data_IF_353760824860
#
_entry.id   IF_353760824860
#
_cell.length_a   1.000
_cell.length_b   1.000
_cell.length_c   1.000
_cell.angle_alpha   90.00
_cell.angle_beta   90.00
_cell.angle_gamma   90.00
#
_symmetry.space_group_name_H-M   'P 1'
#
loop_
_entity.id
_entity.type
_entity.pdbx_description
1 polymer ?
#
# COMPACT_ATOMS: atom_id res chain seq x y z
N UNK A 1 -0.39 -10.56 -11.72
CA UNK A 1 0.76 -9.46 -12.05
C UNK A 1 0.28 -8.30 -12.79
N UNK A 2 0.60 -7.08 -11.94
CA UNK A 2 0.69 -5.60 -12.50
C UNK A 2 1.42 -5.80 -12.90
N UNK A 3 1.00 -4.61 -14.20
CA UNK A 3 1.70 -3.52 -15.38
C UNK A 3 1.03 -2.32 -15.46
N UNK A 4 2.37 -1.21 -15.54
CA UNK A 4 1.92 -0.04 -16.39
C UNK A 4 2.37 0.04 -18.22
N UNK A 5 1.92 0.79 -18.39
CA UNK A 5 2.61 0.39 -19.89
C UNK A 5 2.53 1.92 -20.23
N UNK A 6 3.22 2.82 -20.58
CA UNK A 6 3.58 3.95 -21.33
C UNK A 6 2.51 5.27 -20.40
N UNK A 7 2.70 4.93 -19.23
CA UNK A 7 1.64 6.10 -18.31
C UNK A 7 2.50 7.18 -18.54
N UNK A 8 2.02 8.50 -18.38
CA UNK A 8 2.55 9.57 -18.40
C UNK A 8 1.83 10.38 -16.97
N UNK A 9 2.04 11.35 -16.48
CA UNK A 9 1.43 12.50 -15.59
C UNK A 9 1.65 13.60 -15.10
N UNK A 10 1.30 14.77 -15.43
CA UNK A 10 1.64 16.02 -15.42
C UNK A 10 0.82 16.48 -14.41
N UNK A 11 1.10 17.92 -13.65
CA UNK A 11 0.41 18.26 -12.97
C UNK A 11 0.18 19.79 -13.14
N UNK A 12 -0.50 20.80 -13.88
CA UNK A 12 -0.22 21.71 -15.06
C UNK A 12 0.88 21.84 -15.80
N UNK A 13 1.55 22.57 -16.07
CA UNK A 13 3.01 22.61 -16.94
C UNK A 13 3.95 21.85 -16.45
N UNK A 14 3.97 20.95 -15.38
CA UNK A 14 4.92 19.78 -14.17
C UNK A 14 4.91 18.62 -15.24
N UNK A 15 5.18 17.90 -15.73
CA UNK A 15 5.64 16.95 -15.79
C UNK A 15 6.48 16.33 -15.06
N UNK A 16 5.46 15.05 -14.43
CA UNK A 16 5.70 13.77 -13.03
C UNK A 16 6.07 12.45 -13.46
N UNK A 17 5.63 11.80 -14.23
CA UNK A 17 5.68 11.07 -15.39
C UNK A 17 5.53 10.92 -16.32
N UNK A 18 7.05 10.01 -16.87
CA UNK A 18 7.04 10.63 -18.63
C UNK A 18 6.81 8.98 -19.25
N UNK A 19 6.02 8.99 -19.81
CA UNK A 19 6.40 7.35 -20.47
C UNK A 19 6.57 6.16 -19.97
N UNK A 20 6.23 5.98 -18.60
CA UNK A 20 6.75 4.95 -17.76
C UNK A 20 5.90 3.27 -18.02
N UNK A 21 6.77 2.30 -18.45
CA UNK A 21 6.22 0.94 -18.19
C UNK A 21 7.42 0.19 -17.01
N UNK A 22 6.53 -0.96 -16.66
CA UNK A 22 7.06 -1.66 -15.67
C UNK A 22 6.04 -2.93 -15.26
N UNK A 23 6.65 -3.94 -15.39
CA UNK A 23 5.76 -5.07 -14.82
C UNK A 23 6.12 -5.21 -13.34
N UNK A 24 5.78 -5.73 -12.11
CA UNK A 24 5.48 -6.11 -10.65
C UNK A 24 4.57 -7.36 -10.79
N UNK A 25 5.70 -8.41 -10.65
CA UNK A 25 5.20 -9.76 -10.71
C UNK A 25 4.52 -10.11 -9.25
N UNK A 26 3.96 -11.52 -9.53
CA UNK A 26 2.88 -11.78 -8.47
C UNK A 26 3.59 -12.07 -7.67
N UNK A 27 3.58 -12.20 -6.16
CA UNK A 27 4.27 -12.93 -4.96
C UNK A 27 5.87 -12.11 -4.42
N UNK A 28 5.90 -11.19 -5.55
CA UNK A 28 7.21 -10.63 -4.91
C UNK A 28 6.89 -8.94 -4.41
N UNK A 29 8.20 -8.97 -3.78
CA UNK A 29 8.11 -7.44 -3.51
C UNK A 29 9.19 -6.51 -4.15
N UNK A 30 8.24 -5.51 -4.89
CA UNK A 30 9.11 -4.84 -6.00
C UNK A 30 9.08 -3.27 -5.17
N UNK A 31 10.67 -2.68 -5.07
CA UNK A 31 10.70 -1.34 -4.29
C UNK A 31 11.13 -0.06 -5.64
N UNK A 32 10.25 0.74 -5.53
CA UNK A 32 10.24 2.14 -6.59
C UNK A 32 11.14 3.23 -5.10
N UNK A 33 12.44 2.82 -5.93
CA UNK A 33 13.85 3.88 -4.94
C UNK A 33 14.20 5.14 -5.58
N UNK A 34 13.92 6.20 -4.82
CA UNK A 34 14.25 7.19 -5.61
C UNK A 34 14.48 8.70 -4.67
N UNK A 35 14.98 9.49 -5.07
CA UNK A 35 14.59 10.96 -4.80
C UNK A 35 13.17 11.51 -3.86
N UNK A 36 12.83 12.23 -2.95
CA UNK A 36 11.95 13.27 -3.17
C UNK A 36 11.43 13.99 -4.27
N UNK A 37 10.39 13.92 -4.61
CA UNK A 37 9.64 14.76 -5.85
C UNK A 37 10.40 13.67 -7.35
N UNK A 38 11.03 12.55 -7.18
CA UNK A 38 11.06 11.54 -7.85
C UNK A 38 10.00 11.09 -8.86
N UNK A 39 8.55 11.78 -8.53
CA UNK A 39 7.23 10.84 -8.87
C UNK A 39 6.94 9.51 -8.16
N UNK A 40 7.54 9.22 -7.37
CA UNK A 40 7.24 7.73 -6.73
C UNK A 40 6.01 7.71 -5.93
N UNK A 41 5.47 8.38 -5.41
CA UNK A 41 4.43 8.68 -4.67
C UNK A 41 2.99 9.00 -5.72
N UNK A 42 3.00 9.73 -6.72
CA UNK A 42 2.89 10.33 -7.58
C UNK A 42 2.31 8.90 -8.60
N UNK A 43 3.06 8.37 -8.42
CA UNK A 43 2.81 6.37 -9.54
C UNK A 43 2.22 5.98 -8.67
N UNK A 44 2.33 5.48 -7.26
CA UNK A 44 2.08 4.84 -6.27
C UNK A 44 0.38 5.42 -6.47
N UNK A 45 0.10 6.26 -5.78
CA UNK A 45 -1.36 6.99 -6.71
C UNK A 45 -1.85 6.60 -7.57
N UNK A 46 -1.45 6.87 -8.73
CA UNK A 46 -2.01 6.65 -10.35
C UNK A 46 -2.19 4.50 -9.86
N UNK A 47 -1.23 4.28 -9.65
CA UNK A 47 -1.52 2.68 -9.51
C UNK A 47 -2.69 2.20 -8.72
N UNK A 48 -2.80 3.06 -7.48
CA UNK A 48 -4.12 2.40 -6.24
C UNK A 48 -5.37 3.27 -6.95
N UNK A 49 -5.54 3.89 -8.34
CA UNK A 49 -6.73 4.46 -8.41
C UNK A 49 -6.71 5.56 -7.61
N UNK A 50 -6.02 6.53 -7.00
CA UNK A 50 -6.43 7.74 -6.24
C UNK A 50 -5.78 8.84 -6.99
N UNK A 51 -5.35 8.41 -7.98
CA UNK A 51 -5.01 9.74 -9.20
C UNK A 51 -5.02 8.82 -10.09
N UNK A 52 -5.22 9.71 -11.18
CA UNK A 52 -5.96 9.14 -12.93
C UNK A 52 -4.34 9.78 -13.89
N UNK A 53 -3.77 8.59 -14.56
CA UNK A 53 -3.03 8.91 -15.78
C UNK A 53 -3.74 9.79 -16.96
N UNK A 54 -3.09 10.64 -16.96
CA UNK A 54 -2.96 11.53 -18.32
C UNK A 54 -3.12 10.43 -19.61
N UNK A 55 -2.05 9.78 -19.74
CA UNK A 55 -1.89 8.74 -20.74
C UNK A 55 -1.10 7.21 -20.72
N UNK A 56 -1.28 6.22 -21.11
CA UNK A 56 -1.01 4.77 -20.55
C UNK A 56 -2.08 3.89 -20.17
N UNK A 57 -1.68 2.71 -19.50
CA UNK A 57 -2.73 2.03 -19.35
C UNK A 57 -1.96 1.03 -17.72
N UNK A 58 -3.03 0.74 -17.01
CA UNK A 58 -3.07 -0.09 -15.75
C UNK A 58 -3.99 -1.30 -16.08
N UNK A 59 -3.10 -2.84 -16.21
CA UNK A 59 -3.61 -4.05 -15.96
C UNK A 59 -3.10 -4.80 -15.13
N UNK A 60 -4.24 -5.65 -14.39
CA UNK A 60 -4.00 -6.44 -13.31
C UNK A 60 -4.69 -7.49 -13.80
N UNK A 61 -3.44 -8.66 -14.28
CA UNK A 61 -3.86 -9.98 -14.76
C UNK A 61 -4.68 -9.69 -16.23
N UNK A 62 -4.08 -8.97 -16.68
CA UNK A 62 -5.05 -8.54 -18.22
C UNK A 62 -6.10 -8.07 -18.01
N UNK A 63 -6.93 -7.68 -16.84
CA UNK A 63 -7.68 -6.57 -17.07
C UNK A 63 -7.44 -5.29 -16.72
N UNK A 64 -8.09 -4.66 -17.63
CA UNK A 64 -7.66 -2.88 -17.68
C UNK A 64 -8.43 -2.20 -16.59
N UNK A 65 -7.66 -1.88 -15.45
CA UNK A 65 -7.98 -0.83 -14.72
C UNK A 65 -7.67 0.83 -14.54
N UNK A 66 -7.33 1.09 -16.22
CA UNK A 66 -6.64 2.21 -16.54
C UNK A 66 -7.82 3.07 -15.97
N UNK A 67 -7.63 4.38 -15.22
CA UNK A 67 -8.92 5.21 -15.13
C UNK A 67 -10.19 4.94 -14.65
N UNK A 68 -10.14 2.99 -14.04
CA UNK A 68 -11.27 3.07 -13.85
C UNK A 68 -11.71 3.86 -12.00
N UNK A 69 -12.64 4.02 -11.83
CA UNK A 69 -12.93 4.77 -10.72
C UNK A 69 -12.03 3.77 -9.00
N UNK A 70 -11.90 4.92 -8.38
CA UNK A 70 -11.50 4.20 -6.77
C UNK A 70 -12.44 2.38 -6.28
N UNK A 71 -13.62 2.71 -6.77
CA UNK A 71 -14.77 2.05 -6.32
C UNK A 71 -14.92 0.95 -7.09
N UNK A 72 -14.47 0.88 -8.03
CA UNK A 72 -14.70 -0.13 -9.43
C UNK A 72 -13.12 -1.08 -9.06
N UNK A 73 -12.27 -0.74 -8.48
CA UNK A 73 -11.38 -1.21 -7.93
C UNK A 73 -11.42 -1.42 -6.83
N UNK A 74 -11.75 -1.47 -6.03
CA UNK A 74 -12.48 -1.96 -4.67
C UNK A 74 -11.75 -3.06 -4.54
N UNK A 75 -11.13 -3.18 -3.33
CA UNK A 75 -10.78 -4.49 -2.43
C UNK A 75 -9.34 -5.18 -3.45
N UNK A 76 -9.27 -4.61 -4.78
CA UNK A 76 -7.98 -5.45 -5.63
C UNK A 76 -6.98 -4.51 -5.56
N UNK A 77 -6.60 -3.54 -4.88
CA UNK A 77 -5.55 -2.53 -4.60
C UNK A 77 -5.61 -2.12 -3.26
N UNK A 78 -5.10 -2.42 -2.29
CA UNK A 78 -4.67 -1.90 -0.75
C UNK A 78 -3.64 -1.14 -0.91
N UNK A 79 -3.79 0.19 -0.15
CA UNK A 79 -2.74 1.27 -0.15
C UNK A 79 -2.44 1.30 1.64
N UNK A 80 -0.94 1.26 1.98
CA UNK A 80 -0.49 1.56 3.02
C UNK A 80 0.32 2.81 3.37
N UNK A 81 -0.52 4.10 3.81
CA UNK A 81 0.13 5.53 3.52
C UNK A 81 1.03 6.28 4.68
N UNK A 82 1.97 7.21 4.67
CA UNK A 82 2.94 7.30 5.00
C UNK A 82 2.53 7.77 6.39
N UNK A 83 1.53 8.22 6.50
CA UNK A 83 0.76 8.79 8.17
C UNK A 83 -0.01 7.93 8.98
N UNK A 84 -0.30 6.67 8.29
CA UNK A 84 -0.82 5.59 8.60
C UNK A 84 -2.55 5.73 8.29
N UNK A 85 -2.94 6.91 8.15
CA UNK A 85 -4.89 7.76 8.38
C UNK A 85 -5.50 6.87 8.78
N UNK A 86 -5.20 5.95 10.15
CA UNK A 86 -6.30 5.93 10.75
C UNK A 86 -7.10 6.81 11.51
N UNK A 87 -8.71 6.03 11.45
CA UNK A 87 -9.68 7.01 12.25
C UNK A 87 -9.69 7.11 13.45
N UNK A 88 -9.48 8.67 13.81
CA UNK A 88 -8.88 8.96 15.24
C UNK A 88 -10.33 8.39 15.93
N UNK A 89 -11.63 8.58 16.02
CA UNK A 89 -12.56 8.60 16.52
C UNK A 89 -13.17 6.69 16.37
N UNK A 90 -12.83 5.73 16.07
CA UNK A 90 -13.04 4.26 15.97
C UNK A 90 -11.62 4.12 16.30
N UNK A 91 -12.00 2.91 17.24
CA UNK A 91 -10.78 2.01 17.68
C UNK A 91 -10.10 1.10 16.71
N UNK A 92 -9.32 0.03 17.45
CA UNK A 92 -8.53 -0.34 16.00
C UNK A 92 -9.45 -1.70 15.57
N UNK A 93 -10.20 -2.22 15.92
CA UNK A 93 -11.35 -2.96 15.41
C UNK A 93 -11.99 -2.44 14.18
N UNK A 94 -12.65 -1.03 14.59
CA UNK A 94 -13.09 -0.44 13.67
C UNK A 94 -12.90 0.11 12.77
N UNK A 95 -11.61 0.28 12.83
CA UNK A 95 -10.92 1.09 11.95
C UNK A 95 -10.45 -0.32 10.49
N UNK A 96 -10.23 -1.39 11.21
CA UNK A 96 -9.99 -2.71 10.08
C UNK A 96 -11.18 -3.23 9.12
N UNK A 97 -12.18 -2.98 10.24
CA UNK A 97 -13.73 -3.76 9.57
C UNK A 97 -14.44 -2.72 9.18
N UNK A 98 -14.20 -1.51 8.96
CA UNK A 98 -14.95 -0.58 8.41
C UNK A 98 -15.32 -0.60 6.69
N UNK A 99 -14.16 -0.63 6.02
CA UNK A 99 -14.07 -0.98 4.24
C UNK A 99 -14.57 -2.29 3.76
N UNK A 100 -14.02 -3.70 4.43
CA UNK A 100 -14.77 -4.91 4.12
C UNK A 100 -16.56 -4.95 4.57
N UNK A 101 -17.16 -4.46 5.32
CA UNK A 101 -18.45 -3.95 5.38
C UNK A 101 -18.89 -2.99 4.75
N UNK A 102 -18.96 -2.30 4.86
CA UNK A 102 -19.26 -1.00 3.72
C UNK A 102 -18.76 -1.37 2.02
N UNK A 103 -17.50 -1.85 1.52
CA UNK A 103 -17.39 -1.89 0.49
C UNK A 103 -17.64 -3.02 -0.12
N UNK A 104 -16.89 -4.31 0.84
CA UNK A 104 -17.15 -5.64 0.28
C UNK A 104 -18.74 -6.32 0.45
N UNK A 105 -19.51 -5.30 1.48
CA UNK A 105 -20.70 -6.32 2.36
C UNK A 105 -20.50 -7.34 2.58
N UNK A 106 -19.56 -7.88 3.25
CA UNK A 106 -19.23 -8.61 4.21
C UNK A 106 -20.03 -8.41 5.94
N UNK A 107 -20.61 -9.41 6.12
CA UNK A 107 -21.53 -9.12 7.68
C UNK A 107 -20.06 -8.63 8.59
N UNK A 108 -20.51 -8.01 9.48
CA UNK A 108 -20.21 -7.73 11.01
C UNK A 108 -19.11 -8.58 11.75
N UNK A 109 -19.71 -9.77 11.51
CA UNK A 109 -19.20 -10.93 11.89
C UNK A 109 -18.19 -11.70 11.09
N UNK A 110 -18.01 -11.64 10.20
CA UNK A 110 -17.38 -12.04 9.26
C UNK A 110 -15.58 -11.18 9.28
N UNK A 111 -16.07 -10.04 9.16
CA UNK A 111 -15.28 -8.65 8.82
C UNK A 111 -14.71 -8.67 10.30
N UNK A 112 -15.31 -9.13 11.45
CA UNK A 112 -14.79 -9.01 12.56
C UNK A 112 -13.49 -10.52 13.03
N UNK A 113 -13.69 -11.26 12.40
CA UNK A 113 -13.14 -12.93 12.36
C UNK A 113 -11.80 -12.68 11.40
N UNK A 114 -12.15 -11.46 10.18
CA UNK A 114 -11.08 -12.02 9.53
C UNK A 114 -9.98 -10.02 10.17
N UNK A 115 -10.80 -9.37 10.79
CA UNK A 115 -9.85 -8.61 11.56
C UNK A 115 -8.94 -8.92 12.59
N UNK A 116 -9.44 -9.69 13.34
CA UNK A 116 -8.90 -10.54 14.90
C UNK A 116 -8.03 -11.66 14.13
N UNK A 117 -7.89 -12.52 12.86
CA UNK A 117 -6.99 -13.15 12.28
C UNK A 117 -5.63 -11.96 11.77
N UNK A 118 -5.93 -10.79 11.19
CA UNK A 118 -4.86 -10.02 10.94
C UNK A 118 -4.43 -9.35 12.28
N UNK A 119 -5.01 -8.89 13.37
CA UNK A 119 -4.17 -8.81 14.35
C UNK A 119 -3.72 -9.21 15.02
N UNK A 120 -4.27 -11.10 15.11
CA UNK A 120 -2.72 -11.84 15.56
C UNK A 120 -1.54 -12.19 14.48
N UNK A 121 -1.73 -12.04 13.15
CA UNK A 121 -0.93 -12.12 12.78
C UNK A 121 0.48 -10.98 12.43
N UNK A 122 -0.09 -9.63 13.05
CA UNK A 122 0.89 -8.59 13.10
C UNK A 122 1.15 -8.62 14.71
N UNK A 123 0.89 -9.56 15.08
CA UNK A 123 0.89 -9.57 16.93
C UNK A 123 0.41 -8.14 17.52
N UNK A 124 -0.92 -7.91 17.56
CA UNK A 124 -1.58 -6.72 18.24
C UNK A 124 -2.77 -7.42 18.64
N UNK A 125 -2.96 -8.75 18.87
CA UNK A 125 -4.29 -9.06 19.69
C UNK A 125 -4.99 -8.79 21.09
N UNK A 126 -4.28 -7.99 21.31
CA UNK A 126 -4.63 -7.31 22.82
C UNK A 126 -4.52 -5.93 22.52
N UNK A 127 -4.94 -5.13 21.39
CA UNK A 127 -5.02 -4.53 21.21
C UNK A 127 -5.90 -3.70 20.31
N UNK A 128 -7.34 -4.95 20.23
CA UNK A 128 -8.66 -4.36 19.00
C UNK A 128 -9.33 -3.15 19.82
N UNK A 129 -9.44 -3.16 21.05
CA UNK A 129 -10.25 -1.72 21.57
C UNK A 129 -9.40 -0.92 21.56
N UNK A 130 -8.06 -0.53 21.41
CA UNK A 130 -7.38 0.73 21.78
C UNK A 130 -7.42 1.59 20.97
N UNK A 131 -7.59 2.61 20.45
CA UNK A 131 -7.61 4.08 19.73
C UNK A 131 -6.07 4.35 19.55
N UNK A 132 -6.24 4.78 18.27
CA UNK A 132 -5.23 5.52 17.59
C UNK A 132 -3.75 6.14 18.45
N UNK A 133 -4.84 7.16 19.24
CA UNK A 133 -3.94 7.58 20.14
C UNK A 133 -2.67 7.29 21.36
N UNK A 134 -3.39 6.04 21.37
CA UNK A 134 -3.11 4.78 22.57
C UNK A 134 -2.16 4.18 21.94
N UNK A 135 -1.26 3.94 20.42
CA UNK A 135 -0.94 3.34 19.75
C UNK A 135 0.71 4.12 19.72
N UNK A 136 1.90 3.08 19.87
CA UNK A 136 2.99 3.38 19.32
C UNK A 136 3.16 4.00 17.64
N UNK A 137 4.04 4.45 17.44
CA UNK A 137 4.18 4.75 15.65
C UNK A 137 4.23 3.12 15.15
N UNK A 138 4.68 2.19 15.93
CA UNK A 138 5.08 0.92 14.84
C UNK A 138 3.68 -0.11 14.71
N UNK A 139 3.07 0.47 15.90
CA UNK A 139 1.72 -0.26 16.35
C UNK A 139 1.03 0.52 15.59
N UNK A 140 0.36 1.71 14.86
CA UNK A 140 -0.27 2.23 14.04
C UNK A 140 0.23 1.93 12.95
N UNK A 141 1.26 1.62 12.37
CA UNK A 141 1.61 1.24 11.05
C UNK A 141 1.45 -0.26 10.69
N UNK A 142 0.98 -0.75 11.42
CA UNK A 142 0.66 -2.59 11.37
C UNK A 142 -0.75 -2.30 11.56
N UNK A 143 -1.39 -1.62 12.39
CA UNK A 143 -3.07 -1.86 12.03
C UNK A 143 -3.36 -0.92 10.68
N UNK A 144 -2.69 -0.32 10.34
CA UNK A 144 -2.90 0.49 8.57
C UNK A 144 -2.50 -0.73 8.22
N UNK A 145 -1.57 -1.38 8.07
CA UNK A 145 -1.59 -3.02 7.51
C UNK A 145 -2.30 -3.52 7.50
N UNK A 146 -2.91 -3.96 8.77
CA UNK A 146 -3.96 -4.71 9.17
C UNK A 146 -5.50 -4.43 8.19
N UNK A 147 -5.85 -3.16 8.03
CA UNK A 147 -6.71 -2.30 7.67
C UNK A 147 -6.69 -2.78 6.08
N UNK A 148 -5.94 -2.59 5.23
CA UNK A 148 -5.18 -3.01 3.98
C UNK A 148 -5.50 -4.19 3.56
N UNK A 149 -4.70 -5.53 4.36
CA UNK A 149 -5.00 -6.53 4.02
C UNK A 149 -6.73 -7.13 4.40
N UNK A 150 -7.09 -6.82 5.21
CA UNK A 150 -9.02 -7.32 5.50
C UNK A 150 -9.84 -6.76 4.63
N UNK A 151 -9.13 -6.02 2.86
CA UNK A 151 -10.37 -6.14 1.78
C UNK A 151 -9.75 -7.20 0.99
N UNK A 152 -8.85 -7.81 1.29
CA UNK A 152 -7.99 -9.24 0.51
C UNK A 152 -7.39 -8.81 -0.94
N UNK A 153 -6.39 -7.53 -0.76
CA UNK A 153 -6.06 -7.18 -1.97
C UNK A 153 -5.15 -8.12 -2.97
N UNK A 154 -5.13 -8.38 -4.20
CA UNK A 154 -3.82 -8.43 -5.10
C UNK A 154 -2.87 -7.85 -5.27
N UNK A 155 -2.96 -6.54 -5.07
CA UNK A 155 -1.65 -5.34 -4.60
C UNK A 155 -1.77 -5.53 -3.85
N UNK A 156 -0.55 -4.66 -2.70
CA UNK A 156 -0.38 -3.99 -1.61
C UNK A 156 0.63 -3.18 -1.67
N UNK A 157 0.17 -1.81 -1.89
CA UNK A 157 1.25 -0.59 -1.83
C UNK A 157 1.58 0.16 -0.91
N UNK A 158 2.79 0.52 -0.29
CA UNK A 158 3.20 1.24 0.95
C UNK A 158 3.60 2.15 0.37
N UNK A 159 3.18 3.63 0.86
CA UNK A 159 3.86 4.73 0.30
C UNK A 159 5.02 5.01 1.95
N UNK A 160 6.18 5.41 1.55
CA UNK A 160 7.19 5.47 2.52
C UNK A 160 6.77 5.19 3.77
N UNK A 161 6.80 3.63 4.36
CA UNK A 161 6.10 2.86 5.03
C UNK A 161 6.87 3.02 6.44
N UNK A 162 8.63 3.68 6.64
CA UNK A 162 9.37 3.93 7.53
C UNK A 162 9.41 5.41 8.17
N UNK A 163 9.06 6.49 7.10
CA UNK A 163 9.41 7.79 7.62
C UNK A 163 8.63 8.37 8.34
N UNK A 164 7.50 7.88 9.20
CA UNK A 164 6.55 8.23 9.93
C UNK A 164 7.18 7.79 11.58
N UNK A 165 8.73 7.21 10.92
CA UNK A 165 8.58 6.10 12.71
C UNK A 165 10.01 6.14 12.77
N UNK A 166 10.30 6.15 13.99
CA UNK A 166 11.42 5.94 15.03
C UNK A 166 12.59 5.18 13.97
N UNK A 167 14.11 5.49 13.86
CA UNK A 167 14.95 4.69 12.63
C UNK A 167 15.47 3.13 13.29
N UNK A 168 15.19 3.00 14.43
CA UNK A 168 15.09 1.46 15.25
C UNK A 168 13.68 0.84 14.72
N UNK A 169 13.09 1.15 14.31
CA UNK A 169 11.45 0.16 14.19
C UNK A 169 11.84 0.22 12.53
N UNK A 170 12.67 0.49 11.45
CA UNK A 170 12.51 0.44 10.40
C UNK A 170 12.84 -1.32 9.96
N UNK A 171 13.48 -1.59 10.81
CA UNK A 171 13.44 -3.01 10.79
C UNK A 171 12.55 -4.35 10.85
N UNK A 172 11.44 -3.38 12.48
CA UNK A 172 10.23 -4.32 12.42
C UNK A 172 9.47 -4.10 11.70
N UNK A 173 9.35 -3.20 10.63
CA UNK A 173 8.24 -3.04 9.74
C UNK A 173 8.97 -3.63 8.19
N UNK A 174 10.15 -3.83 7.98
CA UNK A 174 10.70 -4.58 6.79
C UNK A 174 10.53 -6.27 7.54
N UNK A 175 10.18 -6.70 8.83
CA UNK A 175 10.15 -8.46 9.28
C UNK A 175 8.27 -8.21 8.73
N UNK A 176 7.76 -7.49 9.37
CA UNK A 176 6.09 -6.96 8.93
C UNK A 176 6.13 -7.57 7.38
N UNK A 177 6.37 -6.57 6.85
CA UNK A 177 6.26 -6.62 4.78
C UNK A 177 7.16 -8.15 4.67
N UNK A 178 8.20 -8.34 5.12
CA UNK A 178 8.67 -10.31 4.48
C UNK A 178 7.56 -11.41 4.65
N UNK A 179 7.33 -11.57 5.76
CA UNK A 179 6.43 -12.26 6.58
C UNK A 179 4.80 -12.02 5.91
N UNK A 180 4.50 -10.93 5.28
CA UNK A 180 3.47 -10.49 4.37
C UNK A 180 3.22 -11.18 2.86
N UNK A 181 4.41 -11.57 2.33
CA UNK A 181 4.59 -12.05 0.75
C UNK A 181 3.82 -13.38 1.07
N UNK A 182 3.17 -13.26 -0.24
CA UNK A 182 2.22 -14.69 -0.31
C UNK A 182 2.37 -14.63 -1.85
N UNK A 183 2.14 -16.00 -2.46
CA UNK A 183 2.64 -16.46 -3.82
C UNK A 183 1.58 -15.35 -4.66
N UNK A 184 0.52 -15.31 -3.97
CA UNK A 184 -1.27 -14.38 -4.35
C UNK A 184 -1.21 -12.78 -4.32
N UNK A 185 -0.09 -12.16 -4.06
CA UNK A 185 -0.24 -10.85 -3.76
C UNK A 185 0.97 -10.61 -3.98
N UNK A 186 0.91 -9.32 -4.87
CA UNK A 186 2.16 -8.05 -5.62
C UNK A 186 2.02 -7.08 -4.40
N UNK A 187 3.09 -6.82 -3.95
CA UNK A 187 3.77 -5.66 -2.87
C UNK A 187 4.91 -4.96 -3.79
N UNK A 188 4.00 -3.61 -3.74
CA UNK A 188 4.78 -2.29 -4.02
C UNK A 188 5.29 -1.58 -3.07
N UNK A 189 5.82 -1.23 -3.15
CA UNK A 189 6.75 -0.46 -1.62
C UNK A 189 7.84 0.90 -2.03
N UNK A 190 7.29 1.91 -1.85
CA UNK A 190 8.02 3.19 -2.19
C UNK A 190 8.69 3.86 -1.09
N UNK A 191 10.25 3.94 -1.22
CA UNK A 191 10.99 4.88 -0.39
C UNK A 191 12.16 5.52 -0.80
N UNK A 192 12.52 6.02 -0.01
CA UNK A 192 13.73 7.05 -0.60
C UNK A 192 15.26 6.44 0.34
N UNK A 193 14.88 5.19 1.21
CA UNK A 193 15.87 5.04 1.92
C UNK A 193 16.46 3.23 1.14
N UNK A 194 17.60 3.53 0.88
CA UNK A 194 18.02 2.63 0.15
C UNK A 194 18.62 0.94 1.08
N UNK A 195 18.81 0.99 2.12
CA UNK A 195 19.07 0.38 3.20
C UNK A 195 17.83 -0.38 3.85
N UNK A 196 16.53 -0.01 3.59
CA UNK A 196 15.35 -0.36 3.79
C UNK A 196 14.67 -0.90 2.64
N UNK A 197 15.74 -0.65 1.34
CA UNK A 197 15.24 -0.91 0.21
C UNK A 197 15.90 -2.30 -0.21
N UNK A 198 16.95 -2.28 0.33
CA UNK A 198 17.98 -4.02 -0.58
C UNK A 198 17.45 -4.76 1.10
N UNK A 199 16.78 -4.38 1.89
CA UNK A 199 16.46 -5.85 3.02
C UNK A 199 14.99 -6.51 2.24
N UNK A 200 14.40 -5.69 1.65
CA UNK A 200 12.98 -6.41 1.28
C UNK A 200 12.98 -6.78 0.16
N UNK A 201 13.77 -6.14 -0.99
CA UNK A 201 13.23 -6.05 -2.35
C UNK A 201 13.16 -7.58 -3.07
N UNK A 202 12.99 -8.21 -4.22
CA UNK A 202 13.34 -8.92 -4.60
C UNK A 202 13.39 -8.02 -6.25
N UNK A 203 12.66 -6.93 -6.55
CA UNK A 203 12.86 -6.15 -7.49
C UNK A 203 13.22 -4.98 -6.96
N UNK A 204 13.91 -3.65 -7.70
CA UNK A 204 14.27 -2.33 -7.55
C UNK A 204 14.44 -1.65 -8.74
N UNK A 205 12.88 -0.68 -9.17
CA UNK A 205 12.89 -0.02 -9.94
C UNK A 205 13.72 1.56 -9.00
N UNK A 206 14.83 2.43 -9.87
CA UNK A 206 15.23 3.35 -9.51
C UNK A 206 14.55 4.03 -10.56
N UNK A 207 13.67 5.50 -9.60
CA UNK A 207 12.99 6.75 -10.46
C UNK A 207 13.98 7.99 -10.06
N UNK A 208 13.91 8.77 -11.13
CA UNK A 208 14.61 10.39 -10.72
C UNK A 208 13.89 11.46 -11.53
N UNK A 209 14.05 12.75 -10.60
CA UNK A 209 12.86 13.29 -10.86
C UNK A 209 13.44 13.88 -12.29
N UNK A 210 12.25 14.35 -13.04
CA UNK A 210 11.98 14.85 -14.59
C UNK A 210 12.91 16.15 -14.69
N UNK A 211 13.54 16.44 -15.04
CA UNK A 211 14.49 17.73 -15.48
C UNK A 211 13.71 19.09 -16.48
#
# INVERSE_FOLDING_TARGET
MLEIKNVSKSFGDKKILDNVSHSFPMGKITVILGPSGGGKTTLLRCISGLESFDKGQLLLDGEDLTNKSHQANSGKIGVVFQDFQLFPHLNVLENIILAPTMVLKKSKEEATDTARSMLGLLGLSDKEEAYSFELSGGQKQRVAIARALAMEPRVLCYDEPTSALDPGLSGDVAEVILNLKSPNVTQIVVTHDPVFAEKIADKTIRVEPIK
#
